data_IF_508890845758
#
_entry.id   IF_508890845758
#
_cell.length_a   1.000
_cell.length_b   1.000
_cell.length_c   1.000
_cell.angle_alpha   90.00
_cell.angle_beta   90.00
_cell.angle_gamma   90.00
#
_symmetry.space_group_name_H-M   'P 1'
#
loop_
_entity.id
_entity.type
_entity.pdbx_description
1 polymer ?
#
# COMPACT_ATOMS: atom_id res chain seq x y z
N UNK A 1 7.67 4.64 11.60
CA UNK A 1 5.80 4.27 11.30
C UNK A 1 6.72 3.19 10.44
N UNK A 2 5.84 1.97 10.54
CA UNK A 2 5.98 0.63 9.51
C UNK A 2 4.88 0.55 8.50
N UNK A 3 5.70 0.54 7.16
CA UNK A 3 4.81 0.44 6.01
C UNK A 3 4.82 -0.35 4.76
N UNK A 4 4.36 -0.53 4.44
CA UNK A 4 4.01 -1.20 3.02
C UNK A 4 3.72 -0.27 1.96
N UNK A 5 4.82 -1.19 0.77
CA UNK A 5 4.42 -0.16 -0.35
C UNK A 5 3.97 -1.69 -1.37
N UNK A 6 2.75 -0.84 -2.20
CA UNK A 6 2.99 -1.43 -3.29
C UNK A 6 2.72 -0.87 -4.50
N UNK A 7 3.33 -0.86 -5.65
CA UNK A 7 4.37 0.43 -6.21
C UNK A 7 4.85 -1.12 -7.90
N UNK A 8 4.40 -1.03 -8.93
CA UNK A 8 5.03 -1.81 -9.96
C UNK A 8 6.18 -1.41 -10.57
N UNK A 9 6.26 -0.27 -10.39
CA UNK A 9 7.51 0.39 -10.89
C UNK A 9 8.81 0.35 -10.25
N UNK A 10 9.70 -0.54 -10.61
CA UNK A 10 10.68 -0.73 -9.19
C UNK A 10 11.40 0.76 -8.60
N UNK A 11 11.88 1.76 -9.99
CA UNK A 11 12.97 2.72 -9.89
C UNK A 11 11.82 3.50 -8.38
N UNK A 12 10.62 3.85 -8.97
CA UNK A 12 9.51 4.78 -8.01
C UNK A 12 9.60 3.97 -6.77
N UNK A 13 9.62 2.51 -6.52
CA UNK A 13 9.00 1.70 -5.12
C UNK A 13 10.90 1.93 -4.65
N UNK A 14 11.51 1.70 -4.88
CA UNK A 14 12.79 2.29 -4.30
C UNK A 14 13.36 3.47 -3.52
N UNK A 15 12.59 4.54 -4.98
CA UNK A 15 12.78 6.11 -4.64
C UNK A 15 11.64 6.57 -3.20
N UNK A 16 11.09 5.89 -3.05
CA UNK A 16 10.09 6.20 -2.11
C UNK A 16 10.61 5.48 -0.88
N UNK A 17 10.67 3.88 -1.24
CA UNK A 17 11.75 3.62 -0.37
C UNK A 17 12.81 4.28 0.55
N UNK A 18 13.32 5.05 -0.17
CA UNK A 18 15.12 5.37 0.36
C UNK A 18 14.12 6.82 0.69
N UNK A 19 13.43 7.57 0.53
CA UNK A 19 12.86 8.55 0.67
C UNK A 19 12.37 8.74 2.32
N UNK A 20 11.02 7.71 2.37
CA UNK A 20 10.77 7.16 3.68
C UNK A 20 11.90 6.76 5.05
N UNK A 21 12.33 5.69 4.39
CA UNK A 21 13.68 5.57 5.06
C UNK A 21 14.79 6.77 5.88
N UNK A 22 15.11 8.07 4.81
CA UNK A 22 15.77 9.27 5.02
C UNK A 22 14.98 9.86 6.60
N UNK A 23 13.61 9.56 6.34
CA UNK A 23 12.68 10.29 7.60
C UNK A 23 12.17 9.56 8.62
N UNK A 24 13.25 8.26 8.57
CA UNK A 24 12.88 7.46 9.76
C UNK A 24 11.83 6.73 9.78
N UNK A 25 10.91 6.25 8.68
CA UNK A 25 10.43 5.29 8.40
C UNK A 25 10.38 4.02 8.73
N UNK A 26 9.99 2.72 8.37
CA UNK A 26 10.66 1.54 8.04
C UNK A 26 9.65 1.01 7.08
N UNK A 27 10.43 0.96 6.08
CA UNK A 27 9.49 0.01 4.82
C UNK A 27 9.51 -1.40 5.10
N UNK A 28 8.70 -2.52 5.81
CA UNK A 28 8.44 -3.68 5.94
C UNK A 28 8.34 -4.24 5.09
N UNK A 29 7.59 -4.09 3.71
CA UNK A 29 7.27 -4.79 2.81
C UNK A 29 7.20 -4.10 1.37
N UNK A 30 7.63 -4.29 0.28
CA UNK A 30 7.71 -3.31 -0.99
C UNK A 30 7.38 -4.31 -1.99
N UNK A 31 6.14 -4.57 -2.64
CA UNK A 31 5.77 -5.82 -3.32
C UNK A 31 5.39 -4.68 -4.80
N UNK A 32 5.91 -5.38 -6.35
CA UNK A 32 5.57 -4.72 -7.02
C UNK A 32 4.19 -5.58 -7.68
N UNK A 33 3.94 -6.24 -6.81
CA UNK A 33 2.43 -7.23 -7.61
C UNK A 33 1.38 -7.01 -6.26
N UNK A 34 -0.31 -6.23 -7.23
CA UNK A 34 -1.26 -6.00 -5.74
C UNK A 34 -1.73 -7.39 -5.36
N UNK A 35 -1.32 -8.30 -6.05
CA UNK A 35 -2.59 -9.63 -5.64
C UNK A 35 -1.40 -10.44 -4.15
N UNK A 36 -0.68 -9.37 -3.84
CA UNK A 36 0.45 -10.14 -2.42
C UNK A 36 0.26 -8.84 -0.98
N UNK A 37 -0.93 -7.60 -1.67
CA UNK A 37 -0.76 -6.72 -0.95
C UNK A 37 -1.73 -7.41 0.03
N UNK A 38 -2.72 -8.25 0.66
CA UNK A 38 -3.73 -8.30 1.46
C UNK A 38 -2.65 -8.82 2.88
N UNK A 39 -2.20 -10.14 1.89
CA UNK A 39 -1.31 -11.46 2.62
C UNK A 39 -0.09 -10.41 3.29
N UNK A 40 0.51 -9.21 2.71
CA UNK A 40 1.42 -8.79 3.43
C UNK A 40 0.81 -7.64 4.59
N UNK A 41 0.29 -6.74 3.96
CA UNK A 41 -0.66 -6.10 5.22
C UNK A 41 -1.30 -6.97 6.58
N UNK A 42 -1.78 -8.06 6.48
CA UNK A 42 -2.24 -9.00 7.03
C UNK A 42 -0.74 -9.54 8.21
N UNK A 43 0.21 -9.90 7.66
CA UNK A 43 1.19 -10.96 8.43
C UNK A 43 2.02 -9.37 8.79
N UNK A 44 2.13 -8.19 8.47
CA UNK A 44 2.76 -7.27 9.04
C UNK A 44 2.21 -6.21 9.61
N UNK A 45 0.74 -5.98 9.53
CA UNK A 45 0.37 -5.21 10.44
C UNK A 45 0.92 -3.62 10.56
N UNK A 46 0.69 -2.94 9.15
CA UNK A 46 1.36 -1.70 9.14
C UNK A 46 0.57 -0.34 9.41
N UNK A 47 1.24 0.88 9.92
CA UNK A 47 0.87 2.05 10.26
C UNK A 47 0.01 2.58 8.74
N UNK A 48 0.86 2.33 7.83
CA UNK A 48 0.42 3.15 6.52
C UNK A 48 0.42 2.52 5.56
N UNK A 49 -0.11 2.41 4.32
CA UNK A 49 -0.07 1.61 3.20
C UNK A 49 -0.06 2.19 1.73
N UNK A 50 0.90 2.24 0.90
CA UNK A 50 1.03 3.28 0.13
C UNK A 50 0.80 2.13 -1.59
N UNK A 51 -0.09 2.21 -1.93
CA UNK A 51 -0.58 1.78 -3.25
C UNK A 51 -0.89 2.76 -5.02
N UNK A 52 -0.02 2.28 -5.90
CA UNK A 52 -0.22 2.88 -6.52
C UNK A 52 -1.93 2.19 -7.76
N UNK A 53 -2.57 3.55 -7.96
CA UNK A 53 -3.67 3.30 -8.50
C UNK A 53 -3.98 2.92 -10.26
N UNK A 54 -2.51 2.56 -10.67
CA UNK A 54 -2.43 2.27 -12.10
C UNK A 54 -2.50 0.68 -11.98
N UNK A 55 -1.99 0.27 -11.08
CA UNK A 55 -1.89 -1.36 -10.65
C UNK A 55 -3.50 -2.19 -10.90
N UNK A 56 -3.35 -2.86 -11.71
CA UNK A 56 -4.89 -3.84 -11.58
C UNK A 56 -5.16 -4.04 -10.68
N UNK A 57 -6.64 -4.05 -10.06
CA UNK A 57 -7.17 -4.21 -8.91
C UNK A 57 -7.01 -5.59 -8.55
N UNK A 58 -6.07 -6.44 -9.00
CA UNK A 58 -6.09 -7.95 -8.75
C UNK A 58 -5.67 -8.10 -6.83
N UNK A 59 -5.37 -7.11 -6.22
CA UNK A 59 -5.45 -6.70 -4.53
C UNK A 59 -6.91 -6.72 -3.96
N UNK A 60 -7.41 -6.50 -4.47
CA UNK A 60 -8.86 -5.81 -3.89
C UNK A 60 -9.86 -7.07 -4.17
N UNK A 61 -11.20 -7.18 -2.91
CA UNK A 61 -11.94 -8.54 -3.08
C UNK A 61 -12.91 -7.64 -4.37
N UNK A 62 -13.38 -8.55 -4.96
CA UNK A 62 -14.33 -8.29 -6.30
C UNK A 62 -15.50 -6.87 -5.42
N UNK A 63 -15.71 -7.73 -3.88
CA UNK A 63 -16.86 -6.95 -3.05
C UNK A 63 -16.24 -5.73 -2.50
N UNK A 64 -15.22 -5.24 -2.51
CA UNK A 64 -14.44 -3.64 -2.07
C UNK A 64 -15.84 -2.83 -2.60
N UNK A 65 -16.41 -1.87 -2.14
CA UNK A 65 -17.33 -1.16 -2.51
C UNK A 65 -16.51 0.20 -3.42
N UNK A 66 -17.18 0.77 -4.15
CA UNK A 66 -16.71 1.89 -5.18
C UNK A 66 -15.71 2.39 -4.47
N UNK A 67 -15.48 2.81 -2.91
CA UNK A 67 -14.88 3.40 -2.32
C UNK A 67 -14.08 2.43 -0.97
N UNK A 68 -12.42 2.46 -2.36
CA UNK A 68 -11.42 1.69 -1.51
C UNK A 68 -11.16 2.36 -0.25
N UNK A 69 -10.87 3.60 0.08
CA UNK A 69 -11.29 3.80 1.67
C UNK A 69 -11.86 3.35 2.80
N UNK A 70 -13.01 3.79 2.47
CA UNK A 70 -14.08 2.99 3.29
C UNK A 70 -14.48 1.66 3.38
N UNK A 71 -13.98 0.93 2.44
CA UNK A 71 -13.86 -1.21 2.99
C UNK A 71 -12.21 -1.03 3.51
N UNK A 72 -11.48 -0.22 3.17
CA UNK A 72 -10.01 -0.25 4.47
C UNK A 72 -10.19 0.23 5.59
N UNK A 73 -10.93 1.36 5.74
CA UNK A 73 -11.20 1.96 7.45
C UNK A 73 -11.84 0.43 8.14
N UNK A 74 -12.71 0.57 7.18
CA UNK A 74 -13.82 -1.29 8.33
C UNK A 74 -13.20 -2.31 8.49
N UNK A 75 -11.91 -2.40 7.94
CA UNK A 75 -10.67 -3.51 8.37
C UNK A 75 -10.01 -3.09 9.32
N UNK A 76 -8.97 -1.97 8.65
CA UNK A 76 -7.86 -1.42 9.58
C UNK A 76 -8.55 -0.12 9.83
N UNK A 77 -9.01 0.73 10.82
CA UNK A 77 -9.28 1.92 11.09
C UNK A 77 -7.77 2.54 11.55
N UNK A 78 -7.05 1.96 11.99
CA UNK A 78 -5.74 2.63 12.03
C UNK A 78 -4.85 2.77 11.16
N UNK A 79 -4.65 2.04 10.40
CA UNK A 79 -3.75 2.30 9.29
C UNK A 79 -4.45 3.09 7.85
N UNK A 80 -3.77 4.03 7.67
CA UNK A 80 -3.93 4.97 6.66
C UNK A 80 -4.00 4.48 5.25
N UNK A 81 -3.85 4.71 4.21
CA UNK A 81 -3.62 4.71 2.86
C UNK A 81 -4.00 5.58 1.90
N UNK A 82 -2.41 5.85 1.40
CA UNK A 82 -2.31 7.00 0.68
C UNK A 82 -2.20 6.04 -1.11
N UNK A 83 -2.83 7.16 -1.63
CA UNK A 83 -3.96 6.83 -3.02
C UNK A 83 -3.04 7.77 -3.64
N UNK A 84 -2.13 7.06 -4.36
CA UNK A 84 -1.21 7.95 -5.71
C UNK A 84 -2.44 7.90 -7.07
N UNK A 85 -2.87 9.30 -7.61
CA UNK A 85 -3.60 9.61 -8.84
C UNK A 85 -3.20 10.34 -9.50
N UNK A 86 -1.65 9.99 -10.53
CA UNK A 86 -1.03 11.01 -11.40
C UNK A 86 -2.03 10.64 -12.71
N UNK A 87 -2.61 11.77 -12.54
CA UNK A 87 -3.61 12.28 -14.45
C UNK A 87 -1.78 12.49 -15.57
#
# INVERSE_FOLDING_TARGET
MRIVIAEDSVLLREGITRLLAEYGHEVVAAEGDASRLLDVVLHHAPDLVIVDVRMPPAAWPRAAPLSIPRWWRSCWPEAAVAIRSTR
#
